data_IF_684169342842
#
_entry.id   IF_684169342842
#
_cell.length_a   1.000
_cell.length_b   1.000
_cell.length_c   1.000
_cell.angle_alpha   90.00
_cell.angle_beta   90.00
_cell.angle_gamma   90.00
#
_symmetry.space_group_name_H-M   'P 1'
#
loop_
_entity.id
_entity.type
_entity.pdbx_description
1 polymer ?
#
# COMPACT_ATOMS: atom_id res chain seq x y z
N UNK A 1 7.00 79.99 13.02
CA UNK A 1 7.20 78.33 12.54
C UNK A 1 7.11 77.64 13.05
N UNK A 2 7.29 76.73 14.09
CA UNK A 2 7.27 75.69 14.92
C UNK A 2 6.96 74.23 14.86
N UNK A 3 7.67 73.63 13.35
CA UNK A 3 7.06 71.78 13.59
C UNK A 3 7.20 70.98 14.93
N UNK A 4 6.56 70.64 15.56
CA UNK A 4 5.70 69.86 16.78
C UNK A 4 6.30 68.36 16.11
N UNK A 5 7.25 67.30 16.21
CA UNK A 5 7.54 66.18 15.46
C UNK A 5 8.11 65.19 17.09
N UNK A 6 7.88 63.65 16.92
CA UNK A 6 8.33 62.81 17.42
C UNK A 6 7.63 62.29 18.50
N UNK A 7 6.47 61.28 18.67
CA UNK A 7 5.72 60.48 19.46
C UNK A 7 5.24 59.20 18.97
N UNK A 8 5.68 58.88 17.55
CA UNK A 8 5.78 57.36 16.75
C UNK A 8 6.22 56.20 17.05
N UNK A 9 7.28 56.37 17.48
CA UNK A 9 8.52 55.49 17.33
C UNK A 9 8.20 54.41 18.55
N UNK A 10 7.85 54.97 20.23
CA UNK A 10 7.67 54.02 21.20
C UNK A 10 6.86 52.92 21.15
N UNK A 11 5.63 53.41 20.14
CA UNK A 11 4.69 51.98 20.26
C UNK A 11 5.06 50.71 19.51
N UNK A 12 5.59 51.37 18.64
CA UNK A 12 6.36 49.55 17.49
C UNK A 12 7.05 48.68 18.44
N UNK A 13 7.56 49.15 19.39
CA UNK A 13 9.40 48.71 20.14
C UNK A 13 8.41 47.37 21.35
N UNK A 14 7.61 48.56 22.15
CA UNK A 14 6.38 47.23 22.64
C UNK A 14 5.94 46.52 22.64
N UNK A 15 5.23 46.60 21.34
CA UNK A 15 4.52 45.51 20.35
C UNK A 15 5.35 44.13 20.03
N UNK A 16 6.58 44.47 19.66
CA UNK A 16 7.68 43.26 19.40
C UNK A 16 7.89 42.81 20.37
N UNK A 17 8.04 43.62 21.36
CA UNK A 17 8.74 42.70 23.19
C UNK A 17 7.64 41.89 23.20
N UNK A 18 6.49 41.97 23.14
CA UNK A 18 4.92 41.33 23.16
C UNK A 18 4.62 39.79 22.86
N UNK A 19 5.09 40.17 21.25
CA UNK A 19 5.08 39.23 20.22
C UNK A 19 6.48 38.44 20.71
N UNK A 20 7.47 38.58 20.80
CA UNK A 20 8.53 37.67 20.93
C UNK A 20 8.27 36.91 22.60
N UNK A 21 7.93 37.63 22.96
CA UNK A 21 7.75 36.93 24.74
C UNK A 21 6.11 36.20 24.40
N UNK A 22 5.33 36.18 23.55
CA UNK A 22 4.19 35.00 23.26
C UNK A 22 4.77 34.10 22.15
N UNK A 23 6.42 34.02 21.81
CA UNK A 23 6.58 33.16 20.60
C UNK A 23 7.60 32.19 21.41
N UNK A 24 8.20 33.04 23.02
CA UNK A 24 8.59 31.98 23.58
C UNK A 24 8.08 30.82 24.30
N UNK A 25 6.87 31.93 24.98
CA UNK A 25 5.59 30.88 25.93
C UNK A 25 5.34 29.94 24.92
N UNK A 26 4.91 30.08 24.18
CA UNK A 26 4.21 28.75 22.59
C UNK A 26 5.56 27.99 23.17
N UNK A 27 7.00 28.52 22.52
CA UNK A 27 7.78 27.37 22.44
C UNK A 27 8.41 26.55 23.39
N UNK A 28 7.94 26.97 24.51
CA UNK A 28 8.23 26.49 26.36
C UNK A 28 7.20 25.30 26.05
N UNK A 29 5.57 25.67 25.75
CA UNK A 29 4.97 24.84 26.14
C UNK A 29 4.97 23.81 24.94
N UNK A 30 5.10 23.76 23.87
CA UNK A 30 5.89 22.52 23.00
C UNK A 30 6.74 21.94 23.42
N UNK A 31 7.68 21.96 24.03
CA UNK A 31 8.54 21.29 24.92
C UNK A 31 8.30 21.03 25.96
N UNK A 32 7.44 20.97 26.83
CA UNK A 32 6.80 20.48 27.75
C UNK A 32 5.92 19.59 27.23
N UNK A 33 4.75 19.81 26.23
CA UNK A 33 4.05 18.70 25.79
C UNK A 33 5.11 17.71 25.29
N UNK A 34 5.97 17.86 24.41
CA UNK A 34 6.51 16.58 23.67
C UNK A 34 7.33 15.86 25.00
N UNK A 35 8.09 16.80 26.31
CA UNK A 35 8.80 15.83 27.44
C UNK A 35 6.92 15.06 27.92
N UNK A 36 6.14 15.22 28.17
CA UNK A 36 5.05 14.87 28.42
C UNK A 36 4.70 13.55 27.67
N UNK A 37 4.70 13.22 26.74
CA UNK A 37 4.05 12.35 25.88
C UNK A 37 5.27 11.06 25.96
N UNK A 38 6.62 11.68 25.83
CA UNK A 38 7.76 10.63 26.43
C UNK A 38 7.79 10.19 27.50
N UNK A 39 6.94 10.74 28.68
CA UNK A 39 6.82 10.05 29.66
C UNK A 39 5.34 9.05 29.95
N UNK A 40 4.82 9.71 29.26
CA UNK A 40 3.45 8.47 29.08
C UNK A 40 3.55 7.24 28.02
N UNK A 41 4.69 7.50 27.05
CA UNK A 41 5.28 6.37 25.45
C UNK A 41 5.65 5.34 27.04
N UNK A 42 7.12 5.90 28.19
CA UNK A 42 7.32 4.64 28.53
C UNK A 42 7.01 3.92 30.08
N UNK A 43 5.78 4.64 30.25
CA UNK A 43 5.10 3.63 31.32
C UNK A 43 3.92 3.19 30.73
N UNK A 44 4.06 2.94 29.41
CA UNK A 44 3.09 2.09 28.74
C UNK A 44 4.54 0.59 27.83
N UNK A 45 5.19 0.58 27.92
CA UNK A 45 6.22 -0.35 27.45
C UNK A 45 6.95 -1.53 28.41
N UNK A 46 6.55 -1.35 29.85
CA UNK A 46 6.85 -2.10 30.82
C UNK A 46 5.64 -2.89 31.12
N UNK A 47 5.25 -4.76 30.07
CA UNK A 47 3.85 -5.27 30.03
C UNK A 47 3.16 -5.27 29.13
N UNK A 48 3.93 -6.21 28.07
CA UNK A 48 2.92 -6.64 26.97
C UNK A 48 3.23 -7.45 25.86
N UNK A 49 2.97 -8.95 26.43
CA UNK A 49 2.82 -9.78 25.31
C UNK A 49 2.03 -9.07 24.02
N UNK A 50 2.86 -9.16 22.96
CA UNK A 50 2.20 -9.05 21.89
C UNK A 50 0.54 -9.23 21.72
N UNK A 51 0.03 -8.27 22.17
CA UNK A 51 -1.39 -8.33 21.94
C UNK A 51 -2.19 -8.93 21.11
N UNK A 52 -2.68 -9.96 20.76
CA UNK A 52 -3.55 -10.68 20.12
C UNK A 52 -4.48 -10.00 19.23
N UNK A 53 -4.75 -8.85 19.85
CA UNK A 53 -5.90 -7.36 19.20
C UNK A 53 -4.73 -6.79 18.31
N UNK A 54 -3.78 -6.85 18.18
CA UNK A 54 -2.67 -5.95 17.30
C UNK A 54 -3.08 -6.78 15.94
N UNK A 55 -3.11 -7.97 16.01
CA UNK A 55 -3.01 -8.77 14.55
C UNK A 55 -4.92 -8.62 13.70
N UNK A 56 -5.55 -8.53 14.79
CA UNK A 56 -6.84 -8.19 13.93
C UNK A 56 -7.35 -6.60 14.15
N UNK A 57 -6.77 -5.84 14.31
CA UNK A 57 -6.90 -4.65 14.05
C UNK A 57 -5.62 -4.28 12.79
N UNK A 58 -5.01 -4.10 12.67
CA UNK A 58 -4.03 -4.21 11.21
C UNK A 58 -4.65 -5.26 10.28
N UNK A 59 -5.52 -6.44 10.50
CA UNK A 59 -6.54 -6.73 9.65
C UNK A 59 -7.39 -6.41 9.04
N UNK A 60 -8.46 -5.49 10.06
CA UNK A 60 -9.24 -4.87 10.10
C UNK A 60 -9.10 -3.61 9.13
N UNK A 61 -8.05 -2.92 9.55
CA UNK A 61 -7.84 -1.43 8.71
C UNK A 61 -7.25 -2.23 7.22
N UNK A 62 -6.76 -3.13 7.33
CA UNK A 62 -6.89 -3.49 5.72
C UNK A 62 -8.21 -3.87 4.89
N UNK A 63 -9.23 -4.62 5.86
CA UNK A 63 -10.47 -4.92 4.90
C UNK A 63 -10.80 -3.58 5.14
N UNK A 64 -11.12 -2.37 5.85
CA UNK A 64 -11.69 -1.07 5.32
C UNK A 64 -10.69 -0.52 4.25
N UNK A 65 -9.03 -0.67 4.33
CA UNK A 65 -9.16 0.30 3.20
C UNK A 65 -9.57 -0.13 1.96
N UNK A 66 -9.46 -1.27 2.06
CA UNK A 66 -9.63 -2.39 0.53
C UNK A 66 -10.96 -2.29 0.33
N UNK A 67 -12.18 -1.67 1.37
CA UNK A 67 -13.89 -1.39 1.21
C UNK A 67 -13.62 -0.05 0.33
N UNK A 68 -12.60 0.81 1.14
CA UNK A 68 -12.64 2.36 0.51
C UNK A 68 -11.84 2.32 -1.00
N UNK A 69 -11.00 1.40 -1.07
CA UNK A 69 -10.00 1.82 -2.09
C UNK A 69 -11.01 1.31 -3.36
N UNK A 70 -11.89 0.34 -3.33
CA UNK A 70 -13.09 -0.01 -4.48
C UNK A 70 -13.95 1.06 -4.43
N UNK A 71 -14.63 1.30 -3.51
CA UNK A 71 -15.55 3.08 -3.61
C UNK A 71 -14.91 3.88 -4.14
N UNK A 72 -13.72 4.21 -4.44
CA UNK A 72 -13.00 4.90 -4.82
C UNK A 72 -12.55 5.21 -5.94
N UNK A 73 -12.48 3.72 -6.10
CA UNK A 73 -11.92 3.50 -7.69
C UNK A 73 -13.14 3.66 -8.36
N UNK A 74 -14.42 2.79 -8.30
CA UNK A 74 -15.43 3.14 -8.81
C UNK A 74 -16.06 4.65 -9.14
N UNK A 75 -16.27 5.36 -7.59
CA UNK A 75 -15.93 6.89 -7.86
C UNK A 75 -15.38 7.65 -8.61
N UNK A 76 -14.15 7.37 -8.85
CA UNK A 76 -12.97 7.87 -10.18
C UNK A 76 -13.53 7.64 -11.11
N UNK A 77 -13.71 6.30 -11.93
CA UNK A 77 -14.17 5.54 -12.70
C UNK A 77 -15.52 6.15 -13.23
N UNK A 78 -16.57 6.71 -12.62
CA UNK A 78 -17.57 7.50 -12.99
C UNK A 78 -17.10 8.84 -12.78
N UNK A 79 -16.42 9.38 -12.42
CA UNK A 79 -16.11 10.94 -12.94
C UNK A 79 -15.64 11.10 -14.35
N UNK A 80 -14.52 10.23 -14.77
CA UNK A 80 -14.03 9.92 -15.58
C UNK A 80 -15.40 9.74 -16.99
N UNK A 81 -15.57 8.57 -16.54
CA UNK A 81 -16.95 8.30 -17.62
C UNK A 81 -17.57 9.63 -17.95
N UNK A 82 -18.18 10.58 -17.16
CA UNK A 82 -19.06 11.33 -16.93
C UNK A 82 -18.08 12.47 -17.93
N UNK A 83 -16.80 12.79 -17.46
CA UNK A 83 -15.85 13.59 -18.38
C UNK A 83 -15.66 13.05 -19.90
N UNK A 84 -15.92 12.20 -20.15
CA UNK A 84 -15.73 11.37 -21.46
C UNK A 84 -17.14 11.89 -22.26
N UNK A 85 -18.20 11.34 -21.52
CA UNK A 85 -19.31 11.72 -22.35
C UNK A 85 -19.84 13.58 -22.23
N UNK A 86 -19.27 14.24 -21.24
CA UNK A 86 -19.38 15.43 -21.55
C UNK A 86 -18.58 16.13 -22.89
N UNK A 87 -17.29 15.80 -23.10
CA UNK A 87 -16.44 15.85 -24.52
C UNK A 87 -17.26 15.27 -25.33
N UNK A 88 -17.73 14.05 -25.80
CA UNK A 88 -18.65 13.42 -26.60
C UNK A 88 -20.03 14.15 -26.74
N UNK A 89 -20.41 14.88 -25.98
CA UNK A 89 -21.92 16.02 -26.33
C UNK A 89 -21.34 16.95 -27.08
N UNK A 90 -19.93 17.60 -26.49
CA UNK A 90 -19.66 18.92 -27.27
C UNK A 90 -19.14 18.36 -28.17
N UNK A 91 -18.28 17.80 -28.34
CA UNK A 91 -18.46 17.29 -30.21
C UNK A 91 -19.40 17.25 -30.89
N UNK A 92 -20.19 16.43 -30.25
CA UNK A 92 -21.76 16.38 -31.11
C UNK A 92 -22.44 17.77 -31.58
N UNK A 93 -22.52 18.48 -30.10
CA UNK A 93 -22.92 19.65 -30.61
C UNK A 93 -22.33 20.80 -31.54
N UNK A 94 -20.96 20.60 -31.46
CA UNK A 94 -20.02 20.95 -32.02
C UNK A 94 -20.45 20.43 -33.97
N UNK A 95 -20.26 19.52 -34.14
CA UNK A 95 -20.60 18.60 -35.36
C UNK A 95 -22.28 19.53 -35.84
N UNK A 96 -23.30 19.22 -35.02
CA UNK A 96 -24.63 19.63 -35.04
C UNK A 96 -24.20 21.51 -35.73
N UNK A 97 -23.97 21.77 -35.15
CA UNK A 97 -23.56 23.52 -35.08
C UNK A 97 -23.19 23.51 -36.66
N UNK A 98 -22.13 22.97 -36.91
CA UNK A 98 -21.61 22.95 -37.97
C UNK A 98 -21.97 22.14 -39.45
N UNK A 99 -23.12 21.36 -39.04
CA UNK A 99 -24.21 21.13 -39.91
C UNK A 99 -24.72 21.87 -40.69
N UNK A 100 -25.60 22.88 -40.08
CA UNK A 100 -26.36 24.07 -39.91
C UNK A 100 -25.50 25.12 -40.67
N UNK A 101 -24.84 24.97 -40.98
CA UNK A 101 -24.19 26.24 -41.67
C UNK A 101 -23.28 25.76 -43.36
N UNK A 102 -23.32 24.03 -43.04
CA UNK A 102 -23.10 23.36 -44.89
C UNK A 102 -24.76 22.82 -45.09
N UNK A 103 -25.31 22.92 -44.45
CA UNK A 103 -26.94 22.39 -44.88
C UNK A 103 -27.16 23.00 -46.27
N UNK A 104 -26.69 23.93 -46.74
CA UNK A 104 -26.89 24.64 -47.73
C UNK A 104 -26.06 23.81 -49.32
N UNK A 105 -24.82 23.65 -49.45
CA UNK A 105 -23.88 23.14 -49.65
C UNK A 105 -23.33 21.72 -49.77
N UNK A 106 -23.53 21.09 -48.83
CA UNK A 106 -24.05 19.35 -48.77
C UNK A 106 -24.64 18.11 -49.16
N UNK A 107 -26.13 18.80 -49.39
CA UNK A 107 -27.04 18.20 -49.98
C UNK A 107 -26.78 17.69 -51.45
N UNK A 108 -25.98 18.51 -51.88
CA UNK A 108 -26.08 18.03 -53.34
C UNK A 108 -24.60 17.02 -53.11
N UNK A 109 -23.83 16.90 -52.59
CA UNK A 109 -22.57 15.90 -52.46
C UNK A 109 -22.77 14.41 -51.66
N UNK A 110 -24.28 14.49 -50.75
CA UNK A 110 -24.91 13.17 -49.77
C UNK A 110 -25.34 12.24 -50.52
N UNK A 111 -26.02 13.00 -51.98
CA UNK A 111 -26.87 12.17 -53.17
C UNK A 111 -25.86 10.74 -53.74
N UNK A 112 -24.18 11.36 -53.77
CA UNK A 112 -23.33 10.63 -54.25
C UNK A 112 -23.30 9.42 -54.32
N UNK A 113 -22.69 9.51 -52.54
CA UNK A 113 -22.05 8.62 -51.35
C UNK A 113 -23.35 7.90 -51.47
N UNK A 114 -24.35 8.14 -51.23
CA UNK A 114 -25.68 7.01 -50.97
C UNK A 114 -25.75 5.84 -51.59
N UNK A 115 -25.25 6.41 -53.19
CA UNK A 115 -25.38 5.37 -53.53
C UNK A 115 -24.45 4.10 -53.78
N UNK A 116 -23.27 4.35 -53.13
CA UNK A 116 -21.91 2.98 -53.17
C UNK A 116 -21.85 2.47 -51.75
N UNK A 117 -22.73 3.03 -50.86
CA UNK A 117 -23.22 2.49 -49.45
C UNK A 117 -24.51 1.32 -49.65
N UNK A 118 -24.99 1.42 -50.78
CA UNK A 118 -26.07 0.37 -50.54
C UNK A 118 -25.75 -1.09 -51.35
N UNK A 119 -24.69 -1.31 -51.74
CA UNK A 119 -24.24 -2.38 -52.44
C UNK A 119 -23.36 -3.11 -51.70
N UNK A 120 -23.15 -3.27 -50.45
CA UNK A 120 -21.93 -3.57 -49.61
C UNK A 120 -22.71 -3.35 -48.36
N UNK A 121 -23.68 -3.62 -47.77
CA UNK A 121 -24.61 -3.48 -46.80
C UNK A 121 -25.48 -5.10 -46.26
N UNK A 122 -25.35 -5.79 -47.27
CA UNK A 122 -25.35 -7.18 -47.31
C UNK A 122 -25.32 -8.32 -47.21
N UNK A 123 -23.83 -8.21 -46.27
CA UNK A 123 -23.44 -9.36 -45.65
C UNK A 123 -23.14 -9.20 -44.28
N UNK A 124 -23.65 -10.17 -43.24
CA UNK A 124 -22.92 -10.47 -42.04
C UNK A 124 -23.45 -9.71 -41.25
N UNK A 125 -24.44 -9.62 -40.98
CA UNK A 125 -24.98 -9.68 -39.39
C UNK A 125 -25.24 -10.80 -38.80
N UNK A 126 -24.84 -11.48 -38.17
CA UNK A 126 -24.68 -12.83 -37.24
C UNK A 126 -23.87 -13.34 -36.50
N UNK A 127 -24.71 -13.41 -34.90
CA UNK A 127 -24.46 -13.82 -33.93
C UNK A 127 -23.34 -13.75 -32.63
N UNK A 128 -23.85 -13.08 -31.54
CA UNK A 128 -23.36 -12.99 -30.67
C UNK A 128 -23.63 -14.90 -30.33
N UNK A 129 -22.02 -15.04 -30.16
CA UNK A 129 -21.59 -16.30 -29.84
C UNK A 129 -20.65 -16.14 -28.60
N UNK A 130 -21.48 -15.61 -27.19
CA UNK A 130 -20.15 -15.66 -25.88
C UNK A 130 -19.80 -17.24 -26.22
N UNK A 131 -18.27 -17.20 -26.47
CA UNK A 131 -17.25 -17.92 -26.69
C UNK A 131 -17.53 -19.03 -25.15
N UNK A 132 -18.08 -20.32 -25.99
CA UNK A 132 -18.19 -21.23 -24.38
C UNK A 132 -16.38 -21.82 -24.63
N UNK A 133 -15.52 -21.34 -23.74
CA UNK A 133 -14.53 -21.85 -23.42
C UNK A 133 -14.47 -23.09 -22.53
N UNK A 134 -14.47 -24.08 -23.70
CA UNK A 134 -14.29 -25.71 -23.36
C UNK A 134 -12.85 -26.05 -23.23
N UNK A 135 -12.66 -25.67 -21.91
CA UNK A 135 -10.95 -26.17 -21.14
C UNK A 135 -11.62 -28.04 -21.68
N UNK A 136 -10.38 -27.99 -22.78
CA UNK A 136 -10.13 -29.82 -22.62
C UNK A 136 -9.34 -29.90 -21.91
N UNK A 137 -9.29 -30.80 -20.32
CA UNK A 137 -8.56 -31.06 -19.63
C UNK A 137 -7.37 -32.06 -20.84
N UNK A 138 -6.23 -32.21 -20.69
CA UNK A 138 -5.23 -33.02 -21.69
C UNK A 138 -5.17 -33.68 -20.85
N UNK A 139 -4.24 -35.30 -20.98
CA UNK A 139 -3.66 -36.00 -20.47
C UNK A 139 -2.39 -35.55 -19.07
N UNK A 140 -2.04 -34.48 -19.72
CA UNK A 140 -0.68 -34.27 -19.55
C UNK A 140 -1.28 -33.10 -18.08
N UNK A 141 -2.47 -32.54 -18.24
CA UNK A 141 -2.84 -31.83 -17.64
C UNK A 141 -3.44 -32.65 -16.17
N UNK A 142 -4.30 -33.35 -16.54
CA UNK A 142 -4.50 -34.75 -15.27
C UNK A 142 -3.34 -35.29 -14.78
N UNK A 143 -2.15 -36.00 -15.38
CA UNK A 143 -1.45 -36.10 -14.75
C UNK A 143 -0.21 -35.28 -13.99
N UNK A 144 -0.03 -33.97 -14.29
CA UNK A 144 -0.05 -32.99 -13.24
C UNK A 144 -0.57 -32.50 -12.30
N UNK A 145 -1.57 -32.48 -12.32
CA UNK A 145 -2.88 -32.22 -11.03
C UNK A 145 -2.51 -33.66 -9.82
N UNK A 146 -2.33 -34.46 -10.72
CA UNK A 146 -1.82 -35.89 -10.08
C UNK A 146 -1.01 -35.61 -9.03
N UNK A 147 0.36 -35.19 -9.57
CA UNK A 147 1.53 -35.37 -9.14
C UNK A 147 1.84 -34.04 -8.37
N UNK A 148 0.51 -33.29 -8.46
CA UNK A 148 0.32 -31.68 -7.26
C UNK A 148 -0.10 -32.15 -6.13
N UNK A 149 -1.41 -33.20 -6.52
CA UNK A 149 -1.85 -33.82 -5.22
C UNK A 149 -0.88 -34.61 -4.48
N UNK A 150 -0.63 -35.67 -5.17
CA UNK A 150 0.30 -36.64 -4.35
C UNK A 150 1.62 -35.86 -3.37
N UNK A 151 2.08 -35.29 -4.28
CA UNK A 151 2.95 -34.11 -3.18
C UNK A 151 2.85 -34.00 -2.23
N UNK A 152 1.75 -32.77 -2.37
CA UNK A 152 0.73 -32.22 -1.01
C UNK A 152 0.52 -32.84 -0.01
N UNK A 153 -0.33 -33.71 -0.24
CA UNK A 153 -0.36 -35.21 0.72
C UNK A 153 0.56 -36.07 1.50
N UNK A 154 1.72 -35.72 0.66
CA UNK A 154 3.25 -36.50 0.99
C UNK A 154 3.35 -34.92 2.19
N UNK A 155 3.41 -34.47 1.61
CA UNK A 155 4.37 -32.77 2.86
C UNK A 155 3.14 -32.69 3.69
N UNK A 156 2.16 -33.21 3.85
CA UNK A 156 0.76 -32.81 4.86
C UNK A 156 1.35 -34.25 5.94
N UNK A 157 1.74 -35.71 5.33
CA UNK A 157 1.79 -37.10 6.15
C UNK A 157 3.47 -36.46 6.81
N UNK A 158 4.27 -35.85 6.13
CA UNK A 158 5.38 -35.14 6.57
C UNK A 158 5.05 -34.47 8.01
N UNK A 159 4.70 -33.24 7.87
CA UNK A 159 4.11 -32.57 8.84
C UNK A 159 3.21 -33.16 10.24
N UNK A 160 2.47 -34.45 9.60
CA UNK A 160 1.42 -35.24 10.96
C UNK A 160 2.79 -36.24 11.32
N UNK A 161 3.73 -36.75 11.16
CA UNK A 161 4.47 -37.32 11.39
C UNK A 161 5.33 -36.88 12.31
N UNK A 162 5.95 -35.40 12.02
CA UNK A 162 6.62 -34.59 12.73
C UNK A 162 5.61 -33.93 13.94
N UNK A 163 4.40 -33.67 13.96
CA UNK A 163 3.32 -33.35 14.60
C UNK A 163 3.35 -34.51 15.87
N UNK A 164 3.35 -35.97 15.52
CA UNK A 164 3.03 -37.29 16.09
C UNK A 164 4.04 -37.55 17.03
N UNK A 165 5.38 -37.16 16.32
CA UNK A 165 6.57 -37.52 17.65
C UNK A 165 6.52 -36.10 18.63
N UNK A 166 6.07 -35.06 18.68
CA UNK A 166 6.11 -34.08 19.13
C UNK A 166 5.37 -34.26 20.00
N UNK A 167 4.77 -34.94 20.62
CA UNK A 167 3.58 -35.38 21.50
C UNK A 167 3.29 -35.41 22.95
N UNK A 168 4.81 -35.43 23.18
CA UNK A 168 5.68 -35.66 24.52
C UNK A 168 6.21 -35.17 25.20
N UNK A 169 6.64 -34.00 24.64
CA UNK A 169 7.44 -33.05 25.20
C UNK A 169 6.63 -31.34 25.41
N UNK A 170 5.98 -30.99 26.74
CA UNK A 170 5.34 -30.46 26.98
C UNK A 170 6.54 -28.79 27.03
N UNK A 171 6.26 -27.27 26.06
CA UNK A 171 6.34 -26.18 26.77
C UNK A 171 7.28 -25.99 27.53
N UNK A 172 8.33 -26.38 27.21
CA UNK A 172 9.83 -25.50 27.17
C UNK A 172 10.33 -25.12 26.43
N UNK A 173 10.04 -23.75 25.84
CA UNK A 173 10.90 -23.40 24.57
C UNK A 173 12.36 -23.03 25.93
N UNK A 174 13.12 -24.30 26.15
CA UNK A 174 14.51 -24.05 26.78
C UNK A 174 15.28 -23.21 26.04
N UNK A 175 15.82 -22.20 26.43
CA UNK A 175 17.14 -21.08 25.40
C UNK A 175 18.28 -22.01 25.50
N UNK A 176 18.24 -23.24 25.94
CA UNK A 176 19.87 -24.08 25.63
C UNK A 176 20.35 -24.30 24.21
N UNK A 177 19.11 -23.76 22.93
CA UNK A 177 20.18 -23.66 21.52
C UNK A 177 20.59 -22.43 21.31
N UNK A 178 20.63 -21.38 22.18
CA UNK A 178 20.67 -19.71 21.72
C UNK A 178 22.19 -20.13 21.90
N UNK A 179 22.85 -20.48 22.43
CA UNK A 179 24.72 -20.85 22.95
C UNK A 179 25.19 -21.58 21.66
N UNK A 180 24.74 -22.62 21.42
CA UNK A 180 25.24 -23.28 20.47
C UNK A 180 25.26 -22.54 19.33
N UNK A 181 24.36 -21.96 18.97
CA UNK A 181 23.54 -20.91 17.58
C UNK A 181 24.91 -19.68 17.55
N UNK A 182 25.01 -19.32 18.39
CA UNK A 182 26.28 -18.29 19.04
C UNK A 182 27.49 -18.44 18.65
N UNK A 183 27.58 -20.04 19.38
CA UNK A 183 29.11 -20.51 18.81
C UNK A 183 29.19 -20.64 17.63
N UNK A 184 28.10 -21.36 17.04
CA UNK A 184 28.64 -21.87 15.07
C UNK A 184 28.93 -20.82 14.22
N UNK A 185 27.71 -19.49 15.05
CA UNK A 185 28.10 -17.85 13.84
C UNK A 185 29.32 -17.89 13.92
N UNK A 186 29.99 -17.67 15.87
CA UNK A 186 30.46 -17.21 15.71
C UNK A 186 32.37 -17.75 15.07
N UNK A 187 31.89 -19.50 15.09
CA UNK A 187 32.76 -20.00 14.31
C UNK A 187 32.62 -19.71 12.79
N UNK A 188 31.51 -20.01 12.37
CA UNK A 188 31.57 -19.61 10.97
C UNK A 188 32.08 -18.19 10.57
N UNK A 189 31.89 -17.24 11.44
CA UNK A 189 32.33 -16.26 10.82
C UNK A 189 33.55 -16.08 11.12
N UNK A 190 34.38 -16.78 12.14
CA UNK A 190 35.91 -16.51 12.23
C UNK A 190 36.49 -17.10 11.03
N UNK A 191 35.77 -18.62 9.81
CA UNK A 191 36.22 -18.76 9.44
C UNK A 191 36.09 -18.34 7.58
N UNK A 192 35.38 -17.26 7.74
CA UNK A 192 34.67 -16.23 6.51
C UNK A 192 35.99 -15.60 6.29
N UNK A 193 36.31 -14.92 8.26
CA UNK A 193 36.27 -13.06 7.83
C UNK A 193 37.55 -13.13 8.62
N UNK A 194 37.78 -14.11 8.92
CA UNK A 194 39.73 -14.58 9.98
C UNK A 194 39.31 -14.10 11.08
N UNK A 195 40.50 -12.81 11.10
CA UNK A 195 40.76 -11.66 12.76
C UNK A 195 39.67 -10.86 12.61
N UNK A 196 39.41 -10.48 10.89
CA UNK A 196 38.40 -9.15 11.08
C UNK A 196 36.69 -9.61 11.70
N UNK A 197 36.99 -11.27 12.02
CA UNK A 197 35.79 -11.40 12.33
C UNK A 197 34.62 -10.68 13.37
N UNK A 198 35.37 -10.56 14.23
CA UNK A 198 34.89 -9.94 15.42
C UNK A 198 34.47 -8.61 15.32
N UNK A 199 35.53 -7.92 14.50
CA UNK A 199 34.80 -6.15 13.91
C UNK A 199 33.69 -6.73 13.07
N UNK A 200 33.85 -7.56 12.04
CA UNK A 200 32.71 -7.08 11.06
C UNK A 200 31.16 -7.64 11.74
N UNK A 201 31.17 -8.81 12.91
CA UNK A 201 30.35 -8.94 13.84
C UNK A 201 29.84 -7.68 14.51
N UNK A 202 30.38 -7.38 15.05
CA UNK A 202 30.25 -6.08 16.32
C UNK A 202 29.35 -4.71 15.33
N UNK A 203 29.91 -4.61 13.67
CA UNK A 203 29.25 -3.79 12.73
C UNK A 203 28.08 -4.25 12.46
N UNK A 204 28.12 -5.36 12.13
CA UNK A 204 26.47 -6.09 11.65
C UNK A 204 25.48 -5.58 12.94
N UNK A 205 25.77 -6.17 14.07
CA UNK A 205 24.87 -6.14 15.30
C UNK A 205 24.65 -4.71 15.48
N UNK A 206 25.54 -3.73 15.30
CA UNK A 206 25.32 -1.76 15.34
C UNK A 206 24.46 -1.98 14.22
N UNK A 207 24.84 -2.31 13.18
CA UNK A 207 23.44 -2.50 12.18
C UNK A 207 21.95 -2.60 12.56
N UNK A 208 21.91 -3.93 12.70
CA UNK A 208 20.33 -4.91 13.44
C UNK A 208 20.03 -3.63 14.05
N UNK A 209 20.90 -2.96 15.41
CA UNK A 209 20.29 -2.41 16.39
C UNK A 209 19.76 -1.24 16.07
N UNK A 210 20.42 -0.34 15.07
CA UNK A 210 19.63 0.60 14.71
C UNK A 210 18.34 0.56 14.10
N UNK A 211 18.34 -0.51 13.01
CA UNK A 211 17.39 -1.14 11.98
C UNK A 211 15.72 -0.87 13.20
N UNK A 212 16.40 -1.88 14.14
CA UNK A 212 15.56 -2.15 15.11
C UNK A 212 15.19 -1.26 15.78
N UNK A 213 15.32 -0.61 16.37
CA UNK A 213 15.27 1.12 17.18
C UNK A 213 14.25 1.34 16.28
N UNK A 214 14.57 1.67 15.19
CA UNK A 214 13.89 2.28 13.84
C UNK A 214 12.66 1.72 13.91
N UNK A 215 12.17 0.21 13.72
CA UNK A 215 11.09 -0.52 13.81
C UNK A 215 10.20 -0.38 15.03
N UNK A 216 10.99 -0.12 16.22
CA UNK A 216 10.10 -0.30 17.46
C UNK A 216 9.37 1.42 17.57
N UNK A 217 10.14 2.65 17.05
CA UNK A 217 9.80 3.88 16.68
C UNK A 217 8.92 3.97 15.50
N UNK A 218 8.87 3.32 14.46
CA UNK A 218 7.83 3.55 13.27
C UNK A 218 6.72 2.62 13.69
N UNK A 219 6.73 1.77 14.26
CA UNK A 219 5.88 0.76 14.61
C UNK A 219 5.10 0.62 12.98
N UNK A 220 6.33 0.09 11.88
CA UNK A 220 6.02 0.03 10.61
C UNK A 220 4.51 -0.75 10.22
N UNK A 221 3.65 -0.24 9.97
CA UNK A 221 2.49 -1.22 9.81
C UNK A 221 3.25 -2.38 8.44
N UNK A 222 2.96 -3.56 9.39
CA UNK A 222 3.21 -4.28 8.57
C UNK A 222 2.08 -4.72 7.34
N UNK A 223 2.46 -4.83 5.94
CA UNK A 223 1.25 -4.87 5.24
C UNK A 223 0.86 -6.65 5.36
N UNK A 224 -0.84 -6.34 5.58
CA UNK A 224 -1.14 -7.63 6.29
C UNK A 224 -1.30 -8.64 4.69
N UNK A 225 -0.75 -9.41 5.17
CA UNK A 225 -0.73 -10.79 4.16
C UNK A 225 -2.09 -11.18 3.85
N UNK A 226 -3.12 -10.98 2.97
CA UNK A 226 -4.30 -10.80 2.24
C UNK A 226 -4.13 -12.59 1.68
N UNK A 227 -4.75 -13.28 2.04
CA UNK A 227 -4.87 -14.86 1.24
C UNK A 227 -5.99 -14.01 0.18
N UNK A 228 -5.26 -14.18 -1.29
CA UNK A 228 -5.82 -14.03 -2.48
C UNK A 228 -6.84 -15.12 -2.52
N UNK A 229 -8.33 -14.97 -2.67
CA UNK A 229 -9.60 -15.97 -2.14
C UNK A 229 -9.29 -16.60 -3.60
N UNK A 230 -9.24 -17.89 -3.15
CA UNK A 230 -8.97 -18.70 -4.55
C UNK A 230 -10.31 -18.68 -5.62
#
# INVERSE_FOLDING_TARGET
MEFVSVKRGKNRRKRAHLKKRRREQSKLEVKFAKRQRFISEREKLTGGTMHANSFWENYTAAQEWQKRHSVIWWKTRCIALEHENQILRDKLRSVVCHGGQQSSSNIQKSRRYKNWNREQKQEEATSEEAENLEFQVNEDMMSFLEQSMRHKIELQKRRESESCTKGDEGDDTNIQGGANWVKMRNANAKLLYGEASSTILAMETALQTTIDRHKDKAKPQYWPIIPLKP
#
